data_IF_366483780692
#
_entry.id   IF_366483780692
#
_cell.length_a   1.000
_cell.length_b   1.000
_cell.length_c   1.000
_cell.angle_alpha   90.00
_cell.angle_beta   90.00
_cell.angle_gamma   90.00
#
_symmetry.space_group_name_H-M   'P 1'
#
loop_
_entity.id
_entity.type
_entity.pdbx_description
1 polymer ?
#
# COMPACT_ATOMS: atom_id res chain seq x y z
N UNK A 1 13.09 2.27 5.61
CA UNK A 1 12.02 1.78 5.26
C UNK A 1 11.64 1.93 4.29
N UNK A 2 11.24 0.50 3.42
CA UNK A 2 10.72 0.14 2.00
C UNK A 2 10.73 -1.42 2.25
N UNK A 3 9.41 -1.71 1.19
CA UNK A 3 8.90 -2.67 0.86
C UNK A 3 8.41 -2.95 -0.29
N UNK A 4 8.99 -4.42 -1.07
CA UNK A 4 8.63 -4.27 -2.35
C UNK A 4 7.72 -5.25 -2.95
N UNK A 5 6.79 -4.79 -3.10
CA UNK A 5 5.40 -5.95 -3.82
C UNK A 5 5.37 -6.53 -5.47
N UNK A 6 5.37 -7.57 -5.14
CA UNK A 6 5.57 -8.19 -6.91
C UNK A 6 3.90 -9.04 -6.74
N UNK A 7 3.77 -8.95 -8.25
CA UNK A 7 2.81 -9.44 -8.06
C UNK A 7 2.22 -9.66 -10.00
N UNK A 8 1.75 -11.07 -10.58
CA UNK A 8 1.33 -11.53 -11.32
C UNK A 8 -0.17 -10.97 -11.96
N UNK A 9 0.01 -10.08 -13.44
CA UNK A 9 -1.34 -9.24 -13.66
C UNK A 9 -1.65 -9.95 -15.05
N UNK A 10 -2.33 -8.81 -15.96
CA UNK A 10 -2.53 -9.07 -16.94
C UNK A 10 -3.69 -10.31 -17.49
N UNK A 11 -4.58 -10.33 -17.05
CA UNK A 11 -5.67 -11.18 -17.95
C UNK A 11 -6.24 -10.46 -18.93
N UNK A 12 -6.25 -9.35 -18.87
CA UNK A 12 -6.58 -8.21 -20.02
C UNK A 12 -5.87 -7.70 -20.75
N UNK A 13 -5.96 -7.78 -22.22
CA UNK A 13 -4.98 -6.84 -23.48
C UNK A 13 -4.20 -5.67 -22.76
N UNK A 14 -5.24 -4.96 -21.53
CA UNK A 14 -4.73 -3.82 -20.91
C UNK A 14 -5.19 -3.72 -19.70
N UNK A 15 -4.53 -3.31 -18.63
CA UNK A 15 -5.25 -3.55 -17.26
C UNK A 15 -4.43 -2.23 -16.33
N UNK A 16 -5.31 -1.83 -15.45
CA UNK A 16 -4.67 -0.82 -14.39
C UNK A 16 -5.05 -1.57 -12.91
N UNK A 17 -3.64 -1.43 -11.97
CA UNK A 17 -3.41 -1.97 -11.28
C UNK A 17 -3.18 -0.62 -10.27
N UNK A 18 -4.19 -1.02 -8.98
CA UNK A 18 -4.50 0.16 -8.47
C UNK A 18 -4.16 -0.38 -6.43
N UNK A 19 -2.79 0.06 -6.25
CA UNK A 19 -2.43 0.66 -4.68
C UNK A 19 -2.55 1.13 -4.16
N UNK A 20 -3.64 0.47 -3.21
CA UNK A 20 -4.50 1.20 -1.30
C UNK A 20 -3.58 0.48 -0.29
N UNK A 21 -3.34 2.12 0.88
CA UNK A 21 -2.89 1.39 2.13
C UNK A 21 -4.35 1.64 2.88
N UNK A 22 -4.44 1.09 3.84
CA UNK A 22 -5.43 1.26 5.30
C UNK A 22 -4.73 1.48 6.54
N UNK A 23 -4.15 2.99 7.28
CA UNK A 23 -3.39 2.76 8.32
C UNK A 23 -3.84 1.76 9.61
N UNK A 24 -3.08 1.27 10.11
CA UNK A 24 -3.32 0.47 12.17
C UNK A 24 -4.13 1.46 12.58
N UNK A 25 -4.93 1.08 12.90
CA UNK A 25 -6.66 1.39 13.89
C UNK A 25 -5.67 1.53 15.17
N UNK A 26 -4.44 1.25 15.65
CA UNK A 26 -3.51 1.62 16.51
C UNK A 26 -3.21 3.16 16.63
N UNK A 27 -3.20 3.71 15.62
CA UNK A 27 -2.32 5.47 15.31
C UNK A 27 -3.31 6.32 15.93
N UNK A 28 -2.93 7.09 16.60
CA UNK A 28 -3.37 8.35 16.99
C UNK A 28 -4.17 8.98 16.19
N UNK A 29 -3.89 8.91 14.88
CA UNK A 29 -4.17 9.81 13.37
C UNK A 29 -5.34 8.67 12.95
N UNK A 30 -5.87 7.73 13.66
CA UNK A 30 -6.40 6.50 12.63
C UNK A 30 -8.22 7.09 12.95
N UNK A 31 -8.86 8.21 13.58
CA UNK A 31 -10.38 8.45 13.28
C UNK A 31 -10.31 9.97 12.74
N UNK A 32 -8.98 10.06 12.21
CA UNK A 32 -8.88 11.80 11.24
C UNK A 32 -8.46 11.43 9.69
N UNK A 33 -7.82 10.00 9.67
CA UNK A 33 -7.38 9.20 8.42
C UNK A 33 -8.20 8.42 7.38
N UNK A 34 -7.85 8.70 6.18
CA UNK A 34 -8.76 8.11 5.62
C UNK A 34 -8.80 6.67 5.98
N UNK A 35 -10.10 5.76 5.63
CA UNK A 35 -9.76 4.34 6.22
C UNK A 35 -9.29 3.84 5.11
N UNK A 36 -9.02 4.15 3.58
CA UNK A 36 -8.41 3.47 2.50
C UNK A 36 -7.65 4.77 2.12
N UNK A 37 -6.90 4.64 1.46
CA UNK A 37 -6.09 5.60 0.24
C UNK A 37 -5.54 4.71 -0.85
N UNK A 38 -5.84 5.35 -2.01
CA UNK A 38 -4.95 4.62 -2.87
C UNK A 38 -3.53 5.99 -3.10
N UNK A 39 -2.38 5.10 -3.55
CA UNK A 39 -1.08 5.62 -2.98
C UNK A 39 -0.31 5.71 -4.33
N UNK A 40 -0.55 4.52 -5.28
CA UNK A 40 -0.24 4.17 -6.53
C UNK A 40 -0.68 3.80 -7.54
N UNK A 41 -0.80 3.78 -8.80
CA UNK A 41 -1.42 3.18 -9.91
C UNK A 41 -0.64 3.14 -11.03
N UNK A 42 -0.78 2.08 -11.27
CA UNK A 42 0.44 1.12 -13.17
C UNK A 42 -0.72 0.71 -14.11
N UNK A 43 -0.23 1.31 -14.95
CA UNK A 43 -0.89 0.84 -16.64
C UNK A 43 -0.23 -0.09 -16.97
N UNK A 44 -0.72 -1.81 -17.30
CA UNK A 44 0.05 -2.83 -17.52
C UNK A 44 -0.96 -3.05 -19.29
N UNK A 45 0.29 -3.11 -19.52
CA UNK A 45 0.20 -3.57 -21.34
C UNK A 45 0.09 -5.35 -21.44
N UNK A 46 -0.05 -6.05 -22.12
CA UNK A 46 -0.47 -7.76 -22.34
C UNK A 46 -0.27 -8.84 -21.13
N UNK A 47 -1.09 -9.60 -21.76
CA UNK A 47 -0.84 -10.52 -20.60
C UNK A 47 0.33 -11.04 -19.75
N UNK A 48 0.34 -11.59 -18.43
CA UNK A 48 1.47 -12.24 -17.68
C UNK A 48 2.44 -11.42 -17.39
N UNK A 49 2.41 -9.79 -17.15
CA UNK A 49 3.25 -8.55 -16.83
C UNK A 49 3.35 -9.33 -14.97
N UNK A 50 4.56 -8.77 -14.65
CA UNK A 50 4.42 -8.36 -13.04
C UNK A 50 4.79 -7.15 -12.44
N UNK A 51 4.26 -6.69 -11.79
CA UNK A 51 3.84 -5.13 -11.95
C UNK A 51 4.71 -5.68 -10.08
N UNK A 52 5.17 -4.43 -9.90
CA UNK A 52 6.35 -3.95 -8.40
C UNK A 52 5.54 -2.57 -8.29
N UNK A 53 5.91 -2.86 -6.93
CA UNK A 53 5.56 -1.60 -6.23
C UNK A 53 6.31 -1.14 -5.03
N UNK A 54 7.29 -0.21 -5.42
CA UNK A 54 8.13 0.17 -4.27
C UNK A 54 7.83 1.13 -2.92
N UNK A 55 6.96 0.61 -1.99
CA UNK A 55 6.38 1.71 -0.90
C UNK A 55 7.39 2.21 0.20
N UNK A 56 7.92 3.12 0.11
CA UNK A 56 9.05 4.17 1.44
C UNK A 56 8.50 4.36 2.40
N UNK A 57 8.84 5.38 2.93
CA UNK A 57 9.20 5.96 3.90
C UNK A 57 7.45 6.80 3.88
N UNK A 58 7.34 7.63 3.29
CA UNK A 58 6.76 8.14 3.11
C UNK A 58 5.06 7.94 2.36
N UNK A 59 5.23 6.80 1.88
CA UNK A 59 3.46 6.27 2.07
C UNK A 59 3.03 5.79 2.92
N UNK A 60 3.52 6.03 4.16
CA UNK A 60 3.35 5.34 5.89
C UNK A 60 3.00 6.47 6.39
N UNK A 61 2.95 8.02 6.02
CA UNK A 61 3.59 8.92 6.77
C UNK A 61 2.09 9.53 6.18
N UNK A 62 1.02 10.38 7.58
CA UNK A 62 -0.02 10.51 7.49
C UNK A 62 0.44 12.30 8.34
N UNK A 63 -0.63 13.29 7.81
CA UNK A 63 -0.90 14.55 8.16
C UNK A 63 -1.62 14.34 9.37
N UNK A 64 -0.76 15.29 10.35
CA UNK A 64 -1.45 15.83 11.55
C UNK A 64 -2.13 16.77 11.62
N UNK A 65 -2.26 17.43 12.42
CA UNK A 65 -3.68 18.40 12.91
C UNK A 65 -3.00 19.65 12.44
N UNK A 66 -1.78 19.96 12.81
CA UNK A 66 -0.68 21.00 11.79
C UNK A 66 -0.67 20.53 10.47
N UNK A 67 -1.01 19.46 9.73
CA UNK A 67 -0.50 19.46 8.69
C UNK A 67 0.83 18.82 8.47
N UNK A 68 1.71 18.88 9.38
CA UNK A 68 2.92 17.86 8.98
C UNK A 68 2.75 16.53 9.01
N UNK A 69 3.62 16.24 8.45
CA UNK A 69 3.17 14.56 7.59
C UNK A 69 4.30 13.71 8.78
N UNK A 70 3.92 12.44 9.74
CA UNK A 70 4.49 11.90 10.34
C UNK A 70 4.28 10.32 10.12
N UNK A 71 5.71 9.59 9.97
CA UNK A 71 5.52 8.32 10.45
C UNK A 71 4.06 7.31 11.11
N UNK A 72 3.47 6.87 10.40
CA UNK A 72 2.57 5.74 11.32
C UNK A 72 2.92 4.36 12.01
N UNK A 73 3.51 3.95 12.99
CA UNK A 73 4.43 3.02 12.92
C UNK A 73 3.23 1.90 13.20
N UNK A 74 3.05 0.47 12.85
CA UNK A 74 2.27 -0.44 13.19
C UNK A 74 1.70 -1.32 12.09
N UNK A 75 0.96 -1.89 12.16
CA UNK A 75 -0.15 -2.71 10.97
C UNK A 75 -0.59 -2.31 10.27
N UNK A 76 0.09 -2.02 8.90
CA UNK A 76 -0.73 -1.01 7.85
C UNK A 76 -1.76 -2.28 6.74
N UNK A 77 -2.70 -2.27 6.49
CA UNK A 77 -3.13 -2.89 5.22
C UNK A 77 -2.82 -2.45 4.31
N UNK A 78 -2.30 -3.49 3.36
CA UNK A 78 -1.69 -3.06 1.68
C UNK A 78 -3.08 -4.17 0.80
N UNK A 79 -3.55 -3.06 -0.01
CA UNK A 79 -5.01 -3.89 -0.96
C UNK A 79 -4.14 -3.54 -1.98
N UNK A 80 -4.01 -4.16 -2.90
CA UNK A 80 -3.86 -4.52 -4.56
C UNK A 80 -5.68 -4.61 -5.30
N UNK A 81 -5.88 -3.72 -6.20
CA UNK A 81 -6.82 -3.84 -6.44
C UNK A 81 -6.97 -3.49 -8.00
N UNK A 82 -8.31 -4.25 -8.79
CA UNK A 82 -8.44 -4.42 -10.46
C UNK A 82 -6.98 -4.83 -10.88
N UNK A 83 -7.77 -6.14 -11.92
CA UNK A 83 -9.32 -6.38 -12.33
C UNK A 83 -9.75 -7.57 -10.76
N UNK A 84 -7.92 -8.14 -10.50
CA UNK A 84 -7.99 -9.08 -9.73
C UNK A 84 -7.56 -8.61 -8.32
N UNK A 85 -8.82 -8.51 -7.77
CA UNK A 85 -8.55 -7.98 -6.14
C UNK A 85 -8.09 -9.24 -5.34
N UNK A 86 -6.40 -8.80 -5.11
CA UNK A 86 -5.52 -10.06 -4.48
C UNK A 86 -6.01 -9.89 -2.78
N UNK A 87 -5.98 -10.54 -2.07
CA UNK A 87 -5.61 -10.71 -0.84
C UNK A 87 -5.04 -9.66 -0.30
N UNK A 88 -5.62 -8.62 0.96
CA UNK A 88 -4.72 -8.07 1.32
C UNK A 88 -3.80 -8.65 2.35
N UNK A 89 -2.87 -8.18 1.95
CA UNK A 89 -1.41 -8.48 3.36
C UNK A 89 -1.36 -6.88 3.95
N UNK A 90 -0.75 -7.55 5.64
CA UNK A 90 -0.34 -6.69 6.19
C UNK A 90 0.99 -6.29 6.18
N UNK A 91 1.80 -4.69 5.94
CA UNK A 91 3.10 -4.74 6.27
C UNK A 91 3.13 -3.96 8.05
N UNK A 92 4.65 -4.56 8.70
CA UNK A 92 4.07 -4.04 9.89
C UNK A 92 5.61 -2.77 9.30
N UNK A 93 5.22 -1.70 10.24
CA UNK A 93 6.09 -0.03 9.90
C UNK A 93 6.67 -0.27 11.17
N UNK A 94 7.77 0.13 11.11
CA UNK A 94 8.48 0.56 12.28
C UNK A 94 9.02 1.90 12.40
N UNK A 95 9.83 2.66 12.99
CA UNK A 95 11.15 3.97 12.77
C UNK A 95 12.52 3.65 11.77
N UNK A 96 12.33 2.26 12.20
CA UNK A 96 14.14 1.02 11.91
C UNK A 96 13.68 0.98 10.31
N UNK A 97 12.41 0.13 9.85
CA UNK A 97 11.97 -0.63 9.11
C UNK A 97 10.86 -1.25 8.32
N UNK A 98 10.36 -1.75 7.65
CA UNK A 98 9.00 -2.51 7.60
C UNK A 98 9.13 -3.54 6.51
N UNK A 99 7.94 -4.61 7.04
CA UNK A 99 8.59 -6.30 6.80
C UNK A 99 6.57 -6.82 6.32
N UNK A 100 6.89 -6.96 5.18
CA UNK A 100 5.62 -7.45 4.86
C UNK A 100 5.23 -8.84 5.23
N UNK A 101 4.12 -8.97 5.74
CA UNK A 101 3.56 -10.20 6.05
C UNK A 101 2.17 -11.23 4.76
N UNK A 102 2.48 -11.86 4.01
CA UNK A 102 1.43 -12.34 2.86
C UNK A 102 1.71 -13.83 3.20
N UNK A 103 0.87 -14.82 3.18
CA UNK A 103 0.27 -16.12 2.82
C UNK A 103 1.27 -16.03 1.61
#
# INVERSE_FOLDING_TARGET
VSVTLRMAVGKNPMETVLLFLEPPTTCPLFSLAPHKELRRFEKVNGPKATVQFDLVKKDFELANAQGKFELQTGQWLVGVGAPKVLPPMWVTVTQSGCKAWGK
#
